data_IF_927742846883
#
_entry.id   IF_927742846883
#
_cell.length_a   1.000
_cell.length_b   1.000
_cell.length_c   1.000
_cell.angle_alpha   90.00
_cell.angle_beta   90.00
_cell.angle_gamma   90.00
#
_symmetry.space_group_name_H-M   'P 1'
#
loop_
_entity.id
_entity.type
_entity.pdbx_description
1 polymer ?
#
# COMPACT_ATOMS: atom_id res chain seq x y z
N UNK A 1 -18.99 -16.01 -11.04
CA UNK A 1 -19.93 -15.57 -12.10
C UNK A 1 -19.53 -14.36 -11.72
N UNK A 2 -19.07 -13.28 -12.36
CA UNK A 2 -18.74 -11.55 -12.26
C UNK A 2 -18.99 -10.59 -11.22
N UNK A 3 -18.63 -10.57 -10.05
CA UNK A 3 -18.74 -8.99 -9.56
C UNK A 3 -18.29 -8.18 -10.09
N UNK A 4 -18.65 -8.06 -11.48
CA UNK A 4 -18.06 -6.78 -12.37
C UNK A 4 -19.61 -6.95 -13.56
N UNK A 5 -20.08 -7.86 -13.82
CA UNK A 5 -21.67 -8.70 -14.47
C UNK A 5 -22.57 -8.58 -14.33
N UNK A 6 -23.18 -7.91 -13.42
CA UNK A 6 -25.03 -7.82 -13.15
C UNK A 6 -25.07 -7.05 -13.33
N UNK A 7 -25.29 -6.74 -14.74
CA UNK A 7 -26.42 -6.41 -15.83
C UNK A 7 -25.47 -5.41 -16.74
N UNK A 8 -25.32 -6.27 -18.10
CA UNK A 8 -24.69 -5.23 -18.87
C UNK A 8 -24.89 -4.33 -19.36
N UNK A 9 -24.26 -3.51 -19.35
CA UNK A 9 -24.33 -1.86 -19.85
C UNK A 9 -23.47 -2.18 -20.67
N UNK A 10 -23.34 -2.58 -21.91
CA UNK A 10 -22.54 -1.88 -22.86
C UNK A 10 -22.30 -0.58 -22.54
N UNK A 11 -21.35 -0.11 -21.54
CA UNK A 11 -20.84 1.90 -21.93
C UNK A 11 -20.86 1.92 -23.09
N UNK A 12 -21.49 2.96 -23.53
CA UNK A 12 -21.02 3.51 -24.83
C UNK A 12 -19.44 3.95 -24.31
N UNK A 13 -18.84 4.91 -25.09
CA UNK A 13 -17.67 5.43 -24.55
C UNK A 13 -17.65 6.47 -23.82
N UNK A 14 -17.82 6.08 -22.52
CA UNK A 14 -17.69 6.95 -21.44
C UNK A 14 -16.32 6.73 -20.80
N UNK A 15 -15.65 7.86 -20.65
CA UNK A 15 -14.44 7.67 -19.99
C UNK A 15 -14.46 7.37 -18.58
N UNK A 16 -13.34 6.31 -18.24
CA UNK A 16 -13.85 5.38 -17.27
C UNK A 16 -13.22 6.56 -16.06
N UNK A 17 -14.30 6.68 -15.50
CA UNK A 17 -14.25 7.22 -13.81
C UNK A 17 -13.76 6.89 -12.66
N UNK A 18 -12.02 6.96 -13.05
CA UNK A 18 -11.04 6.74 -11.59
C UNK A 18 -11.64 7.05 -10.45
N UNK A 19 -12.44 8.34 -10.17
CA UNK A 19 -12.53 8.60 -8.48
C UNK A 19 -13.97 7.65 -8.24
N UNK A 20 -14.92 7.17 -9.12
CA UNK A 20 -16.32 6.79 -8.78
C UNK A 20 -15.41 5.34 -8.26
N UNK A 21 -14.57 4.63 -9.49
CA UNK A 21 -13.87 3.40 -8.99
C UNK A 21 -13.05 3.56 -8.06
N UNK A 22 -12.10 4.57 -7.20
CA UNK A 22 -11.95 4.05 -6.22
C UNK A 22 -12.36 4.62 -4.72
N UNK A 23 -13.60 4.95 -4.72
CA UNK A 23 -14.48 5.23 -4.15
C UNK A 23 -15.41 4.18 -3.77
N UNK A 24 -15.64 3.10 -5.02
CA UNK A 24 -16.10 1.99 -4.46
C UNK A 24 -15.17 0.78 -4.40
N UNK A 25 -14.18 0.92 -4.27
CA UNK A 25 -12.64 0.06 -3.91
C UNK A 25 -12.98 0.40 -2.29
N UNK A 26 -12.65 1.84 -2.08
CA UNK A 26 -12.56 2.26 -0.47
C UNK A 26 -13.99 1.74 0.18
N UNK A 27 -14.88 1.87 -0.34
CA UNK A 27 -15.98 1.42 0.10
C UNK A 27 -16.05 -0.13 0.24
N UNK A 28 -15.74 -0.91 -0.20
CA UNK A 28 -15.78 -2.23 -0.52
C UNK A 28 -14.79 -2.60 0.62
N UNK A 29 -13.90 -2.25 1.22
CA UNK A 29 -12.72 -2.76 1.72
C UNK A 29 -13.08 -2.52 3.65
N UNK A 30 -13.85 -0.93 3.46
CA UNK A 30 -14.55 -1.13 5.00
C UNK A 30 -15.86 -1.59 4.87
N UNK A 31 -16.60 -2.17 4.40
CA UNK A 31 -17.11 -2.88 4.45
C UNK A 31 -16.97 -4.34 4.61
N UNK A 32 -16.04 -4.92 3.92
CA UNK A 32 -15.55 -5.93 4.36
C UNK A 32 -14.32 -6.19 5.49
N UNK A 33 -13.68 -4.77 6.33
CA UNK A 33 -13.36 -5.14 7.49
C UNK A 33 -14.25 -4.86 8.71
N UNK A 34 -15.56 -4.09 8.24
CA UNK A 34 -17.17 -4.36 9.45
C UNK A 34 -17.12 -5.55 9.64
N UNK A 35 -17.13 -6.39 8.48
CA UNK A 35 -17.49 -7.92 8.42
C UNK A 35 -16.37 -8.87 9.18
N UNK A 36 -15.36 -8.35 8.93
CA UNK A 36 -14.08 -9.25 9.54
C UNK A 36 -13.84 -9.27 10.84
N UNK A 37 -14.68 -7.64 11.71
CA UNK A 37 -14.16 -7.31 12.97
C UNK A 37 -15.44 -7.48 13.71
N UNK A 38 -16.70 -8.34 13.17
CA UNK A 38 -17.61 -8.37 13.56
C UNK A 38 -17.62 -9.55 15.02
N UNK A 39 -16.78 -10.35 15.44
CA UNK A 39 -16.82 -11.21 16.39
C UNK A 39 -15.57 -10.46 17.69
N UNK A 40 -15.55 -9.00 17.22
CA UNK A 40 -14.50 -8.01 18.58
C UNK A 40 -15.04 -7.23 18.48
N UNK A 41 -15.98 -6.94 19.51
CA UNK A 41 -16.63 -5.53 19.57
C UNK A 41 -16.28 -4.54 19.60
N UNK A 42 -14.76 -4.11 20.23
CA UNK A 42 -14.04 -3.14 20.43
C UNK A 42 -13.49 -2.76 18.58
N UNK A 43 -13.26 -3.74 18.44
CA UNK A 43 -12.79 -3.64 16.91
C UNK A 43 -13.80 -3.16 16.23
N UNK A 44 -15.26 -3.33 16.11
CA UNK A 44 -16.31 -2.95 15.33
C UNK A 44 -16.90 -1.66 15.54
N UNK A 45 -16.51 -1.12 17.07
CA UNK A 45 -17.02 0.01 17.34
C UNK A 45 -16.12 0.89 16.61
N UNK A 46 -14.15 0.67 16.80
CA UNK A 46 -13.93 1.31 16.02
C UNK A 46 -14.23 1.14 14.65
N UNK A 47 -14.44 0.44 13.81
CA UNK A 47 -14.66 0.17 12.47
C UNK A 47 -15.68 1.04 12.09
N UNK A 48 -17.05 0.90 12.57
CA UNK A 48 -17.68 1.74 12.42
C UNK A 48 -17.63 3.06 12.83
N UNK A 49 -16.90 3.81 13.67
CA UNK A 49 -16.34 5.41 13.48
C UNK A 49 -15.50 5.63 11.96
N UNK A 50 -14.61 4.75 12.04
CA UNK A 50 -13.44 4.43 10.82
C UNK A 50 -14.70 5.06 9.41
N UNK A 51 -16.07 4.06 9.08
CA UNK A 51 -16.63 3.72 8.20
C UNK A 51 -17.53 5.07 7.82
N UNK A 52 -17.76 6.15 9.09
CA UNK A 52 -18.36 7.35 9.38
C UNK A 52 -17.46 8.44 8.88
N UNK A 53 -16.42 8.17 9.05
CA UNK A 53 -14.70 9.27 8.39
C UNK A 53 -14.33 8.97 7.35
N UNK A 54 -14.38 7.80 6.92
CA UNK A 54 -14.40 7.38 5.36
C UNK A 54 -15.14 8.02 4.55
N UNK A 55 -16.79 8.01 5.07
CA UNK A 55 -17.63 8.51 3.53
C UNK A 55 -17.61 9.98 4.32
N UNK A 56 -17.13 10.67 5.11
CA UNK A 56 -16.93 12.17 5.68
C UNK A 56 -15.92 12.96 4.82
N UNK A 57 -14.63 12.11 4.35
CA UNK A 57 -13.30 12.23 3.79
C UNK A 57 -14.00 11.68 2.15
N UNK A 58 -14.91 10.96 1.96
CA UNK A 58 -15.35 10.66 0.19
C UNK A 58 -16.23 11.67 0.37
N UNK A 59 -16.69 12.36 1.13
CA UNK A 59 -17.48 14.44 0.26
C UNK A 59 -16.65 15.16 0.39
N UNK A 60 -15.73 15.18 1.10
CA UNK A 60 -14.53 16.18 0.64
C UNK A 60 -14.03 16.00 -0.46
N UNK A 61 -13.54 14.61 -0.59
CA UNK A 61 -12.89 14.60 -1.98
C UNK A 61 -13.92 14.41 -3.27
N UNK A 62 -15.23 14.59 -3.15
CA UNK A 62 -16.01 14.58 -4.35
C UNK A 62 -16.45 16.32 -5.10
N UNK A 63 -16.02 17.15 -3.25
CA UNK A 63 -16.17 18.16 -3.16
C UNK A 63 -15.23 19.04 -4.16
N UNK A 64 -13.89 18.20 -3.97
CA UNK A 64 -12.88 18.69 -4.81
C UNK A 64 -12.98 18.40 -5.96
N UNK A 65 -13.20 17.42 -6.36
CA UNK A 65 -13.59 17.23 -7.64
C UNK A 65 -14.37 17.64 -8.92
N UNK A 66 -15.36 18.73 -8.08
CA UNK A 66 -16.31 19.06 -8.90
C UNK A 66 -15.22 20.59 -8.60
N UNK A 67 -14.10 20.89 -8.16
CA UNK A 67 -13.78 21.84 -8.32
C UNK A 67 -12.51 21.75 -9.04
N UNK A 68 -12.26 20.68 -9.77
CA UNK A 68 -11.08 20.46 -10.63
C UNK A 68 -9.79 20.08 -10.26
N UNK A 69 -10.28 19.38 -9.14
CA UNK A 69 -8.99 19.03 -8.08
C UNK A 69 -9.16 17.59 -7.63
N UNK A 70 -8.55 16.94 -8.53
CA UNK A 70 -8.51 15.30 -7.67
C UNK A 70 -7.93 15.02 -6.87
N UNK A 71 -8.34 14.69 -5.77
CA UNK A 71 -7.38 13.77 -4.59
C UNK A 71 -8.01 12.59 -4.18
N UNK A 72 -6.64 11.72 -4.53
CA UNK A 72 -6.95 10.24 -3.99
C UNK A 72 -7.34 9.63 -2.31
N UNK A 73 -8.01 8.85 -2.45
CA UNK A 73 -8.17 8.25 -1.29
C UNK A 73 -7.18 7.67 -0.23
N UNK A 74 -5.92 7.47 -1.03
CA UNK A 74 -4.71 6.32 -0.59
C UNK A 74 -3.48 6.98 -0.85
N UNK A 75 -2.36 6.56 0.18
CA UNK A 75 -1.33 7.48 0.27
C UNK A 75 -0.58 6.45 0.29
N UNK A 76 1.11 6.04 0.16
CA UNK A 76 2.05 5.45 0.16
C UNK A 76 3.17 6.26 1.59
N UNK A 77 3.41 5.74 2.08
CA UNK A 77 4.34 6.52 3.07
C UNK A 77 5.72 5.99 3.65
N UNK A 78 6.88 5.79 2.83
CA UNK A 78 8.02 5.33 3.35
C UNK A 78 8.62 6.14 4.66
N UNK A 79 8.36 5.66 5.69
CA UNK A 79 9.13 6.74 6.94
C UNK A 79 10.26 6.30 7.11
N UNK A 80 11.01 5.65 6.69
CA UNK A 80 12.40 5.25 6.93
C UNK A 80 13.39 4.86 6.16
N UNK A 81 14.37 5.16 5.59
CA UNK A 81 15.41 4.64 4.59
C UNK A 81 16.23 2.70 5.53
N UNK A 82 16.46 3.37 6.37
CA UNK A 82 16.72 1.82 7.53
C UNK A 82 15.71 1.06 8.15
N UNK A 83 16.65 -0.48 7.34
CA UNK A 83 15.83 -1.48 7.98
C UNK A 83 17.23 -2.36 8.51
N UNK A 84 16.53 -3.43 9.04
CA UNK A 84 17.47 -4.62 9.80
C UNK A 84 17.34 -5.60 9.18
N UNK A 85 16.72 -5.85 7.78
CA UNK A 85 16.96 -7.04 7.08
C UNK A 85 17.77 -6.64 6.10
N UNK A 86 17.75 -8.29 5.44
CA UNK A 86 18.31 -7.94 3.88
C UNK A 86 17.66 -8.87 3.10
N UNK A 87 16.00 -8.39 3.28
CA UNK A 87 15.18 -10.00 2.33
C UNK A 87 15.52 -9.61 0.87
N UNK A 88 15.61 -11.16 0.38
CA UNK A 88 16.07 -11.04 -0.92
C UNK A 88 14.92 -10.68 -2.30
N UNK A 89 15.50 -9.94 -2.83
CA UNK A 89 15.03 -9.25 -4.18
C UNK A 89 14.11 -8.16 -3.46
N UNK A 90 14.37 -7.53 -2.14
CA UNK A 90 13.63 -6.30 -1.89
C UNK A 90 13.55 -4.87 -2.99
N UNK A 91 13.12 -4.80 -3.17
CA UNK A 91 12.43 -3.18 -4.54
C UNK A 91 13.15 -2.47 -3.84
N UNK A 92 12.82 -2.00 -2.62
CA UNK A 92 13.38 -0.53 -1.90
C UNK A 92 14.79 -0.82 -1.84
N UNK A 93 15.51 -2.00 -1.43
CA UNK A 93 17.05 -2.09 -1.41
C UNK A 93 17.85 -2.09 -2.57
N UNK A 94 17.05 -2.59 -3.68
CA UNK A 94 17.63 -2.79 -4.89
C UNK A 94 17.47 -1.23 -5.50
N UNK A 95 16.28 -0.82 -5.28
CA UNK A 95 16.28 0.92 -6.17
C UNK A 95 17.44 1.85 -5.56
N UNK A 96 18.06 1.72 -3.89
CA UNK A 96 19.09 2.27 -3.45
C UNK A 96 17.94 3.32 -2.21
N UNK A 97 16.21 2.96 -1.87
CA UNK A 97 15.80 3.96 -0.97
C UNK A 97 15.99 3.28 0.24
N UNK A 98 16.21 2.22 0.40
CA UNK A 98 16.94 1.21 1.48
C UNK A 98 18.33 1.67 1.77
N UNK A 99 18.99 1.98 2.56
CA UNK A 99 20.29 1.83 2.71
C UNK A 99 20.83 1.31 3.88
N UNK A 100 21.80 0.56 4.32
CA UNK A 100 22.69 0.56 5.93
C UNK A 100 23.29 2.08 6.67
N UNK A 101 23.65 3.03 5.53
CA UNK A 101 24.51 4.19 6.27
C UNK A 101 23.47 5.08 6.81
N UNK A 102 23.95 5.43 7.55
CA UNK A 102 23.01 6.61 8.60
C UNK A 102 22.42 7.49 7.44
N UNK A 103 21.06 7.91 7.26
CA UNK A 103 20.43 9.09 6.61
C UNK A 103 21.14 9.97 6.47
N UNK A 104 21.34 11.18 5.77
CA UNK A 104 21.72 12.58 6.14
C UNK A 104 20.51 13.44 6.33
N UNK A 105 19.12 12.75 6.19
CA UNK A 105 18.05 13.60 6.85
C UNK A 105 17.13 12.93 6.52
N UNK A 106 16.26 12.17 7.19
CA UNK A 106 14.63 12.04 6.95
C UNK A 106 13.97 13.15 7.97
N UNK A 107 12.47 12.68 7.20
CA UNK A 107 11.39 13.80 7.72
C UNK A 107 11.22 13.45 9.26
N UNK A 108 11.57 14.40 10.34
CA UNK A 108 10.72 14.47 11.72
C UNK A 108 9.56 13.83 11.83
N UNK A 109 9.05 13.35 13.13
CA UNK A 109 7.46 13.03 13.50
C UNK A 109 6.52 14.62 13.61
N UNK A 110 6.92 15.92 13.70
CA UNK A 110 6.58 16.74 13.22
C UNK A 110 5.92 17.33 12.24
N UNK A 111 7.09 16.70 11.01
CA UNK A 111 6.67 17.11 9.96
C UNK A 111 5.72 16.35 9.04
N UNK A 112 6.38 14.67 9.64
CA UNK A 112 5.08 13.87 9.44
C UNK A 112 3.57 13.67 10.08
N UNK A 113 3.87 14.33 11.20
CA UNK A 113 2.19 15.13 11.82
C UNK A 113 1.79 15.88 10.86
N UNK A 114 2.22 17.51 10.49
CA UNK A 114 1.80 17.92 9.18
C UNK A 114 1.10 17.56 8.16
N UNK A 115 1.63 16.18 7.49
CA UNK A 115 1.60 15.83 6.59
C UNK A 115 0.24 14.91 6.65
N UNK A 116 0.05 13.98 7.93
CA UNK A 116 -1.01 13.38 8.40
C UNK A 116 -2.50 14.49 8.72
N UNK A 117 -1.72 15.67 8.77
CA UNK A 117 -2.81 16.90 8.81
C UNK A 117 -3.51 17.18 7.73
N UNK A 118 -2.42 17.66 6.91
CA UNK A 118 -3.14 17.85 5.28
C UNK A 118 -3.63 16.52 4.73
N UNK A 119 -3.36 15.70 4.84
CA UNK A 119 -4.01 14.65 4.37
C UNK A 119 -5.67 14.30 4.70
N UNK A 120 -5.53 14.63 5.96
CA UNK A 120 -6.88 14.52 6.70
C UNK A 120 -7.99 15.49 6.17
N UNK A 121 -7.41 16.75 6.46
CA UNK A 121 -8.16 17.88 5.53
C UNK A 121 -8.76 17.35 3.91
N UNK A 122 -7.46 16.46 3.15
CA UNK A 122 -8.22 16.78 1.70
C UNK A 122 -8.84 15.44 1.58
N UNK A 123 -9.66 14.73 2.77
CA UNK A 123 -10.09 13.60 2.95
C UNK A 123 -9.46 12.26 2.39
N UNK A 124 -8.22 12.01 2.72
CA UNK A 124 -7.67 10.66 2.50
C UNK A 124 -7.39 10.14 3.58
N UNK A 125 -8.13 8.41 2.93
CA UNK A 125 -8.60 7.89 4.02
C UNK A 125 -7.75 6.96 4.45
N UNK A 126 -6.54 6.60 3.81
CA UNK A 126 -5.87 5.40 4.03
C UNK A 126 -4.28 5.81 3.89
N UNK A 127 -3.24 5.43 4.98
CA UNK A 127 -2.14 5.99 4.82
C UNK A 127 -0.93 4.47 4.92
N UNK A 128 -0.86 3.84 4.31
CA UNK A 128 0.10 2.11 4.34
C UNK A 128 1.57 3.40 4.45
N UNK A 129 1.76 3.00 5.73
CA UNK A 129 3.27 2.95 6.68
C UNK A 129 4.09 2.11 5.96
N UNK A 130 5.67 2.29 5.15
CA UNK A 130 6.21 1.30 4.66
C UNK A 130 7.94 2.42 5.12
N UNK A 131 8.79 1.58 3.92
CA UNK A 131 10.15 2.10 3.66
C UNK A 131 10.80 1.22 4.07
N UNK A 132 12.15 1.78 5.02
CA UNK A 132 12.94 0.10 5.24
C UNK A 132 11.95 -0.50 6.46
N UNK A 133 11.89 -0.61 7.38
CA UNK A 133 11.05 -1.06 8.75
C UNK A 133 10.70 0.10 9.22
N UNK A 134 9.29 0.25 9.33
CA UNK A 134 8.43 1.56 9.65
C UNK A 134 8.55 1.21 11.58
N UNK A 135 8.58 -0.04 11.94
CA UNK A 135 8.82 -0.06 13.32
C UNK A 135 10.19 0.61 13.93
N UNK A 136 11.32 1.01 13.31
CA UNK A 136 12.24 2.13 13.81
C UNK A 136 12.08 3.31 13.85
N UNK A 137 10.78 4.04 13.56
CA UNK A 137 10.60 5.34 13.61
C UNK A 137 9.16 5.11 14.81
N UNK A 138 9.33 5.29 15.92
CA UNK A 138 7.86 5.18 16.80
C UNK A 138 7.39 6.12 16.85
N UNK A 139 8.41 7.18 16.33
CA UNK A 139 7.45 8.81 16.65
C UNK A 139 6.56 9.18 15.88
N UNK A 140 7.03 8.74 14.48
CA UNK A 140 6.38 8.66 13.24
C UNK A 140 4.50 7.97 13.68
N UNK A 141 4.93 6.79 14.14
CA UNK A 141 3.58 5.77 14.42
C UNK A 141 2.68 6.47 15.65
N UNK A 142 3.19 6.75 16.29
CA UNK A 142 2.66 7.54 17.41
C UNK A 142 2.17 8.83 17.24
N UNK A 143 2.45 9.93 15.72
CA UNK A 143 2.08 10.79 15.04
C UNK A 143 0.49 10.63 14.65
N UNK A 144 0.65 9.49 13.58
CA UNK A 144 -0.18 8.34 12.84
C UNK A 144 -0.96 8.30 13.88
N UNK A 145 -0.91 7.66 15.13
CA UNK A 145 -2.35 7.58 16.35
C UNK A 145 -2.98 8.47 16.27
N UNK A 146 -3.06 9.07 16.47
CA UNK A 146 -3.20 10.49 17.14
C UNK A 146 -4.53 11.27 15.52
N UNK A 147 -4.20 10.68 14.59
CA UNK A 147 -5.38 11.09 13.17
C UNK A 147 -6.51 9.71 13.17
N UNK A 148 -7.16 9.65 14.21
CA UNK A 148 -8.30 8.63 14.25
C UNK A 148 -9.06 8.39 13.07
N UNK A 149 -9.31 9.03 12.10
CA UNK A 149 -10.00 9.40 10.76
C UNK A 149 -9.46 8.57 9.66
N UNK A 150 -7.77 8.68 9.73
CA UNK A 150 -7.30 7.65 8.78
C UNK A 150 -6.71 6.63 9.37
N UNK A 151 -6.58 5.00 8.66
CA UNK A 151 -6.33 3.83 8.75
C UNK A 151 -4.98 4.44 8.36
N UNK A 152 -4.16 3.53 9.16
CA UNK A 152 -3.04 3.42 9.23
C UNK A 152 -2.54 1.90 8.87
N UNK A 153 -2.57 1.36 7.80
CA UNK A 153 -1.48 -0.28 7.56
C UNK A 153 0.13 0.25 8.12
N UNK A 154 0.22 -0.97 8.59
CA UNK A 154 1.85 -0.33 8.86
C UNK A 154 2.42 -1.87 8.33
N UNK A 155 3.07 -1.97 7.37
CA UNK A 155 3.72 -2.96 6.63
C UNK A 155 4.96 -3.02 7.31
N UNK A 156 5.47 -4.37 8.27
CA UNK A 156 6.05 -4.42 9.01
C UNK A 156 6.65 -5.85 8.96
N UNK A 157 8.41 -6.23 9.25
CA UNK A 157 9.00 -7.67 9.26
C UNK A 157 8.96 -7.80 10.96
N UNK A 158 8.01 -7.39 11.52
CA UNK A 158 7.69 -7.86 13.05
C UNK A 158 8.89 -7.67 13.73
N UNK A 159 10.30 -7.93 13.62
CA UNK A 159 11.56 -7.62 14.52
C UNK A 159 11.71 -6.77 15.44
N UNK A 160 11.04 -5.59 15.57
CA UNK A 160 11.07 -4.74 16.22
C UNK A 160 9.37 -4.60 16.87
N UNK A 161 8.61 -5.76 17.20
CA UNK A 161 7.58 -5.91 18.07
C UNK A 161 8.04 -5.91 19.29
N UNK A 162 7.52 -5.13 20.20
CA UNK A 162 7.74 -5.11 21.73
C UNK A 162 6.42 -4.78 22.66
N UNK A 163 6.56 -4.81 23.82
CA UNK A 163 5.55 -4.47 24.55
C UNK A 163 4.81 -2.95 24.73
N UNK A 164 5.61 -1.67 24.04
CA UNK A 164 5.28 -0.58 23.74
C UNK A 164 4.25 -0.64 22.46
N UNK A 165 4.75 -1.37 21.85
CA UNK A 165 3.98 -1.49 19.99
C UNK A 165 2.50 -2.21 20.72
N UNK A 166 2.25 -3.06 21.23
CA UNK A 166 1.40 -3.63 21.90
C UNK A 166 -0.19 -2.77 22.32
N UNK A 167 0.74 -1.77 22.87
CA UNK A 167 0.38 -0.86 24.02
C UNK A 167 -0.39 0.01 22.96
N UNK A 168 0.58 -0.02 22.53
CA UNK A 168 0.27 1.60 20.87
C UNK A 168 -0.91 1.03 20.51
N UNK A 169 -1.18 -0.05 19.96
CA UNK A 169 -1.62 -0.70 18.95
C UNK A 169 -3.56 -0.74 19.70
N UNK A 170 -3.15 -1.30 21.02
CA UNK A 170 -3.80 -1.44 22.00
C UNK A 170 -4.90 -0.09 22.07
N UNK A 171 -4.21 0.99 22.31
CA UNK A 171 -4.66 3.02 22.42
C UNK A 171 -5.38 3.41 20.97
N UNK A 172 -4.31 2.86 20.13
CA UNK A 172 -4.81 3.55 18.83
C UNK A 172 -5.07 2.63 17.42
N UNK A 173 -6.71 2.46 17.33
CA UNK A 173 -7.10 1.25 16.59
C UNK A 173 -7.06 1.50 15.57
N UNK A 174 -6.54 2.35 14.87
CA UNK A 174 -6.45 3.03 13.40
C UNK A 174 -4.86 3.02 12.81
N UNK A 175 -3.94 2.53 13.74
CA UNK A 175 -3.04 1.71 13.75
C UNK A 175 -3.03 0.06 13.15
N UNK A 176 -2.93 -0.30 11.88
CA UNK A 176 -3.26 -1.80 11.38
C UNK A 176 -2.14 -2.47 11.45
N UNK A 177 -1.27 -3.35 12.06
CA UNK A 177 0.13 -3.88 12.09
C UNK A 177 -0.47 -5.13 10.62
N UNK A 178 0.49 -4.95 9.73
CA UNK A 178 0.49 -6.04 8.46
C UNK A 178 1.75 -6.86 8.53
N UNK A 179 1.70 -7.70 9.11
CA UNK A 179 2.99 -8.85 8.85
C UNK A 179 3.02 -9.28 7.97
N UNK A 180 4.30 -9.01 7.89
CA UNK A 180 5.10 -9.19 6.37
C UNK A 180 5.72 -11.23 6.28
N UNK A 181 5.00 -11.70 5.85
CA UNK A 181 5.18 -13.12 5.46
C UNK A 181 5.13 -13.33 4.32
N UNK A 182 5.52 -14.70 3.36
CA UNK A 182 5.80 -14.88 2.45
C UNK A 182 5.28 -17.01 2.00
N UNK A 183 4.92 -17.61 3.03
CA UNK A 183 4.34 -18.32 2.80
C UNK A 183 4.61 -19.35 4.46
N UNK A 184 4.97 -20.45 3.84
CA UNK A 184 5.44 -21.43 5.62
C UNK A 184 7.08 -21.12 5.57
N UNK A 185 7.63 -21.57 6.68
CA UNK A 185 8.42 -21.48 7.14
C UNK A 185 9.76 -21.47 6.48
N UNK A 186 9.77 -22.28 5.20
CA UNK A 186 11.26 -22.63 4.38
C UNK A 186 11.20 -21.29 3.38
N UNK A 187 9.87 -20.93 2.98
CA UNK A 187 10.15 -19.79 1.97
C UNK A 187 9.79 -18.39 2.75
N UNK A 188 9.78 -17.99 3.73
CA UNK A 188 9.31 -16.97 4.56
C UNK A 188 11.31 -16.47 5.02
N UNK A 189 11.47 -17.66 5.64
CA UNK A 189 13.05 -17.71 6.31
C UNK A 189 13.98 -17.57 5.13
N UNK A 190 13.95 -18.54 4.19
CA UNK A 190 14.91 -18.25 2.56
C UNK A 190 14.82 -16.53 2.02
N UNK A 191 13.73 -16.05 2.01
CA UNK A 191 13.38 -14.66 1.61
C UNK A 191 13.74 -13.61 2.12
N UNK A 192 13.53 -13.48 3.94
CA UNK A 192 13.61 -12.62 5.10
C UNK A 192 14.77 -12.94 6.14
N UNK A 193 15.50 -14.38 5.83
CA UNK A 193 16.18 -14.70 6.35
C UNK A 193 15.90 -15.30 7.75
N UNK A 194 16.45 -16.48 8.50
CA UNK A 194 16.37 -17.46 9.14
C UNK A 194 15.69 -17.16 10.74
N UNK A 195 14.73 -17.79 11.38
CA UNK A 195 13.79 -17.50 12.08
C UNK A 195 12.68 -16.27 12.18
N UNK A 196 12.91 -15.49 11.25
CA UNK A 196 12.04 -14.62 10.74
C UNK A 196 10.84 -15.16 10.99
N UNK A 197 9.92 -16.49 10.18
CA UNK A 197 8.59 -17.10 10.22
C UNK A 197 8.10 -17.27 11.90
N UNK A 198 9.39 -17.88 12.74
CA UNK A 198 8.82 -18.23 14.18
C UNK A 198 8.66 -16.81 14.74
N UNK A 199 9.34 -15.51 14.62
CA UNK A 199 9.27 -14.38 15.03
C UNK A 199 7.90 -13.62 14.66
N UNK A 200 7.52 -13.91 13.32
CA UNK A 200 6.44 -13.54 12.97
C UNK A 200 5.08 -14.23 14.11
N UNK A 201 5.08 -15.47 13.86
CA UNK A 201 4.38 -16.53 13.98
C UNK A 201 3.96 -15.85 15.95
N UNK A 202 4.75 -15.32 16.44
CA UNK A 202 4.60 -15.45 17.98
C UNK A 202 4.41 -14.07 18.06
N UNK A 203 4.41 -13.25 16.87
CA UNK A 203 3.81 -11.40 17.44
C UNK A 203 2.48 -11.76 17.02
N UNK A 204 2.13 -12.59 16.28
CA UNK A 204 0.56 -12.88 15.51
C UNK A 204 0.02 -13.39 16.43
N UNK A 205 0.21 -14.71 17.20
CA UNK A 205 -0.42 -15.05 18.49
C UNK A 205 -0.30 -14.02 19.57
N UNK A 206 0.19 -13.08 19.92
CA UNK A 206 0.43 -12.13 21.32
C UNK A 206 -0.79 -11.20 20.45
N UNK A 207 -0.26 -10.92 19.01
CA UNK A 207 -1.53 -9.94 18.55
C UNK A 207 -2.93 -10.33 18.96
N UNK A 208 -3.20 -11.68 18.47
CA UNK A 208 -4.46 -12.27 18.82
C UNK A 208 -4.77 -12.37 20.04
N UNK A 209 -4.04 -13.06 20.93
CA UNK A 209 -4.43 -13.13 22.42
C UNK A 209 -4.47 -11.46 23.09
N UNK A 210 -4.40 -10.56 22.75
CA UNK A 210 -4.99 -9.32 23.36
C UNK A 210 -5.60 -8.78 22.75
N UNK A 211 -6.47 -9.54 21.58
CA UNK A 211 -7.65 -9.26 20.76
C UNK A 211 -7.33 -7.78 19.93
N UNK A 212 -6.26 -7.59 19.22
CA UNK A 212 -5.84 -6.88 18.63
C UNK A 212 -5.76 -7.15 17.45
N UNK A 213 -6.41 -6.63 16.16
CA UNK A 213 -6.69 -6.76 14.74
C UNK A 213 -4.61 -6.41 13.96
N UNK A 214 -4.60 -7.50 12.95
CA UNK A 214 -3.80 -7.39 12.27
C UNK A 214 -4.47 -8.09 11.07
N UNK A 215 -2.84 -7.58 10.02
CA UNK A 215 -2.87 -8.07 8.97
C UNK A 215 -1.75 -8.71 8.26
N UNK A 216 -1.63 -9.66 7.25
CA UNK A 216 -0.19 -9.66 6.30
C UNK A 216 -0.10 -9.74 5.34
N UNK A 217 0.95 -8.97 4.65
CA UNK A 217 1.54 -8.80 3.12
C UNK A 217 2.29 -9.81 2.77
N UNK A 218 2.07 -10.21 1.47
CA UNK A 218 2.47 -11.54 1.12
C UNK A 218 3.03 -11.18 -0.40
N UNK A 219 4.58 -10.85 -0.69
CA UNK A 219 4.85 -10.59 -1.82
C UNK A 219 5.02 -12.16 -3.02
N UNK A 220 4.42 -12.01 -3.54
CA UNK A 220 3.83 -13.01 -4.44
C UNK A 220 4.57 -13.13 -5.81
N UNK A 221 5.05 -14.42 -6.25
CA UNK A 221 6.25 -14.77 -6.86
C UNK A 221 5.97 -15.76 -7.53
N UNK A 222 6.88 -16.21 -8.81
CA UNK A 222 6.23 -17.42 -9.49
C UNK A 222 6.40 -18.67 -8.43
N UNK A 223 7.12 -18.52 -7.78
CA UNK A 223 7.72 -19.53 -6.89
C UNK A 223 6.69 -19.83 -5.31
N UNK A 224 5.73 -18.51 -5.11
CA UNK A 224 4.85 -19.01 -3.75
C UNK A 224 3.34 -19.09 -4.39
N UNK A 225 3.32 -18.39 -5.43
CA UNK A 225 1.55 -17.52 -5.48
C UNK A 225 1.09 -19.13 -5.18
N UNK A 226 1.05 -20.12 -5.59
CA UNK A 226 -0.12 -21.41 -5.24
C UNK A 226 0.09 -21.72 -3.49
N UNK A 227 0.91 -21.60 -3.08
CA UNK A 227 1.24 -21.81 -1.59
C UNK A 227 0.54 -20.62 -1.16
N UNK A 228 0.88 -19.45 -1.12
CA UNK A 228 0.02 -18.29 -0.22
C UNK A 228 -1.54 -18.04 -0.60
N UNK A 229 -1.46 -18.50 -1.75
CA UNK A 229 -3.44 -18.45 -1.85
C UNK A 229 -4.03 -19.31 -1.76
N UNK A 230 -3.30 -20.85 -1.14
CA UNK A 230 -3.66 -22.49 -0.71
C UNK A 230 -4.60 -21.77 0.44
N UNK A 231 -5.52 -22.56 0.57
CA UNK A 231 -6.63 -22.59 1.84
C UNK A 231 -5.60 -23.02 3.31
N UNK A 232 -5.09 -23.87 3.03
CA UNK A 232 -3.90 -24.03 3.88
C UNK A 232 -3.29 -23.24 4.85
N UNK A 233 -2.68 -22.44 4.11
CA UNK A 233 -2.29 -20.89 4.54
C UNK A 233 -3.08 -20.11 4.87
N UNK A 234 -3.33 -19.87 3.83
CA UNK A 234 -4.65 -19.05 4.49
C UNK A 234 -5.33 -19.20 6.25
N UNK A 235 -5.83 -20.35 6.18
CA UNK A 235 -6.59 -20.92 7.62
C UNK A 235 -5.71 -20.09 8.77
N UNK A 236 -4.51 -20.96 8.68
CA UNK A 236 -3.70 -20.66 9.48
C UNK A 236 -3.30 -19.21 10.07
N UNK A 237 -3.13 -18.31 9.58
CA UNK A 237 -3.23 -16.84 9.29
C UNK A 237 -4.20 -16.83 9.79
N UNK A 238 -5.61 -16.46 9.91
CA UNK A 238 -7.38 -16.77 10.09
C UNK A 238 -7.09 -17.22 11.32
N UNK A 239 -7.19 -18.69 11.64
CA UNK A 239 -6.69 -19.12 12.76
C UNK A 239 -6.20 -18.44 14.11
N UNK A 240 -5.27 -17.71 13.66
CA UNK A 240 -4.24 -17.06 14.44
C UNK A 240 -5.03 -15.53 14.45
N UNK A 241 -5.84 -14.99 13.91
CA UNK A 241 -7.01 -13.63 13.88
C UNK A 241 -6.36 -12.73 13.30
N UNK A 242 -5.85 -13.13 11.92
CA UNK A 242 -4.99 -12.16 11.11
C UNK A 242 -6.72 -12.17 10.10
N UNK A 243 -7.37 -10.72 9.93
CA UNK A 243 -8.31 -10.23 9.54
C UNK A 243 -8.19 -9.93 7.96
N UNK A 244 -6.58 -9.73 7.70
CA UNK A 244 -6.61 -9.63 6.13
C UNK A 244 -5.62 -9.95 5.55
N UNK A 245 -5.74 -10.17 4.17
CA UNK A 245 -4.56 -10.55 3.61
C UNK A 245 -4.16 -9.67 2.30
N UNK A 246 -2.69 -8.82 2.05
CA UNK A 246 -2.40 -8.10 0.92
C UNK A 246 -1.35 -8.72 0.23
N UNK A 247 -1.76 -9.17 -0.75
CA UNK A 247 -0.86 -9.87 -2.18
C UNK A 247 -0.34 -8.74 -2.51
N UNK A 248 1.00 -8.71 -2.68
CA UNK A 248 1.89 -7.79 -2.94
C UNK A 248 2.73 -8.26 -4.59
N UNK A 249 2.71 -8.30 -5.49
CA UNK A 249 3.46 -8.73 -6.59
C UNK A 249 5.08 -8.07 -6.29
N UNK A 250 5.12 -9.28 -7.09
CA UNK A 250 6.68 -8.84 -6.80
C UNK A 250 6.91 -8.15 -8.32
N UNK A 251 7.64 -6.99 -7.93
CA UNK A 251 8.14 -6.28 -9.02
C UNK A 251 9.82 -6.54 -9.14
N UNK A 252 9.96 -6.82 -10.62
CA UNK A 252 11.90 -6.98 -10.97
C UNK A 252 12.79 -6.02 -10.99
N UNK A 253 13.05 -5.37 -9.79
CA UNK A 253 13.68 -4.06 -10.03
C UNK A 253 15.02 -4.24 -10.45
N UNK A 254 15.80 -5.78 -10.56
CA UNK A 254 17.06 -5.75 -11.54
C UNK A 254 16.36 -7.10 -12.30
N UNK A 255 17.46 -7.02 -13.68
CA UNK A 255 17.39 -8.26 -14.21
C UNK A 255 17.19 -9.96 -13.63
N UNK A 256 18.29 -10.05 -12.89
CA UNK A 256 18.85 -11.23 -11.83
C UNK A 256 17.30 -11.87 -11.34
N UNK A 257 16.43 -11.23 -10.50
CA UNK A 257 15.32 -11.34 -10.12
C UNK A 257 14.01 -11.61 -11.44
N UNK A 258 14.25 -11.12 -12.56
CA UNK A 258 12.84 -11.02 -13.79
C UNK A 258 11.87 -12.23 -13.88
N UNK A 259 12.65 -13.85 -13.40
CA UNK A 259 12.54 -15.08 -13.49
C UNK A 259 10.82 -15.35 -12.76
N UNK A 260 11.22 -14.56 -11.18
CA UNK A 260 10.37 -13.95 -9.88
C UNK A 260 9.07 -13.57 -10.44
N UNK A 261 8.91 -13.46 -11.15
CA UNK A 261 7.80 -12.06 -11.18
C UNK A 261 6.96 -12.89 -11.58
N UNK A 262 5.82 -12.95 -11.38
CA UNK A 262 4.52 -13.42 -11.69
C UNK A 262 4.01 -13.08 -13.39
N UNK A 263 4.36 -14.11 -14.17
CA UNK A 263 3.11 -13.99 -15.31
C UNK A 263 1.70 -13.88 -15.66
N UNK A 264 1.48 -13.44 -16.30
CA UNK A 264 -0.30 -13.24 -17.13
C UNK A 264 -0.95 -14.43 -16.64
N UNK A 265 -0.44 -15.79 -16.62
CA UNK A 265 -1.32 -16.90 -16.25
C UNK A 265 -0.89 -16.74 -14.30
N UNK A 266 0.15 -16.69 -13.99
CA UNK A 266 0.02 -16.19 -12.63
C UNK A 266 -0.74 -15.20 -11.66
N UNK A 267 -1.07 -14.47 -12.43
CA UNK A 267 -1.84 -13.28 -12.20
C UNK A 267 -3.20 -13.53 -12.33
N UNK A 268 -3.61 -14.39 -13.40
CA UNK A 268 -5.15 -14.92 -13.84
C UNK A 268 -5.13 -16.30 -12.55
N UNK A 269 -4.73 -16.84 -12.42
CA UNK A 269 -4.76 -17.51 -11.22
C UNK A 269 -5.21 -17.67 -9.72
N UNK A 270 -3.96 -16.26 -9.77
CA UNK A 270 -4.61 -15.65 -7.97
C UNK A 270 -5.51 -15.09 -8.15
N UNK A 271 -5.84 -14.15 -9.14
CA UNK A 271 -7.31 -13.51 -9.42
C UNK A 271 -8.21 -14.46 -9.34
N UNK A 272 -8.30 -15.19 -9.64
CA UNK A 272 -9.44 -16.33 -9.61
C UNK A 272 -9.49 -16.90 -7.99
N UNK A 273 -8.11 -17.25 -7.74
CA UNK A 273 -8.50 -17.57 -6.48
C UNK A 273 -8.59 -16.57 -5.45
N UNK A 274 -8.43 -15.23 -5.58
CA UNK A 274 -8.81 -14.32 -4.96
C UNK A 274 -10.68 -13.91 -5.05
N UNK A 275 -10.67 -14.33 -5.67
CA UNK A 275 -12.41 -13.86 -5.91
C UNK A 275 -13.23 -15.22 -5.33
N UNK A 276 -12.79 -16.45 -5.29
CA UNK A 276 -13.14 -17.95 -4.73
C UNK A 276 -13.43 -17.54 -3.18
N UNK A 277 -12.01 -16.95 -2.64
CA UNK A 277 -11.64 -17.01 -1.09
C UNK A 277 -12.61 -15.49 -0.77
N UNK A 278 -13.10 -14.91 -1.66
CA UNK A 278 -13.77 -13.94 -1.14
C UNK A 278 -15.31 -14.41 -0.33
N UNK A 279 -15.58 -15.47 -1.06
CA UNK A 279 -16.85 -16.43 -1.60
C UNK A 279 -16.80 -17.19 -0.35
N UNK A 280 -15.63 -18.16 0.09
CA UNK A 280 -15.71 -19.33 1.20
C UNK A 280 -15.42 -18.56 2.23
N UNK A 281 -14.67 -17.62 2.45
CA UNK A 281 -14.10 -17.26 3.76
C UNK A 281 -14.46 -15.17 3.80
N UNK A 282 -15.58 -14.93 3.85
CA UNK A 282 -15.78 -13.43 3.92
C UNK A 282 -15.55 -12.67 5.42
N UNK A 283 -14.73 -13.46 5.93
CA UNK A 283 -14.86 -12.94 7.13
C UNK A 283 -13.39 -12.77 7.31
N UNK A 284 -12.76 -12.47 5.87
CA UNK A 284 -11.53 -11.75 5.65
C UNK A 284 -10.94 -11.08 4.84
N UNK A 285 -10.26 -10.00 4.58
CA UNK A 285 -10.30 -8.78 3.42
C UNK A 285 -9.15 -9.53 2.74
N UNK A 286 -9.12 -9.86 1.08
CA UNK A 286 -8.38 -10.24 0.11
C UNK A 286 -8.25 -8.41 -0.56
N UNK A 287 -6.89 -8.36 -0.51
CA UNK A 287 -6.00 -7.21 -1.52
C UNK A 287 -5.03 -7.61 -2.06
N UNK A 288 -5.25 -7.38 -3.51
CA UNK A 288 -3.80 -7.47 -4.71
C UNK A 288 -3.69 -5.87 -4.81
N UNK A 289 -2.39 -5.78 -4.90
CA UNK A 289 -1.83 -4.79 -5.30
C UNK A 289 -0.08 -4.97 -6.15
N UNK A 290 0.23 -4.73 -7.34
CA UNK A 290 -0.85 -3.14 -7.91
C UNK A 290 -2.76 -3.79 -8.35
N UNK A 291 -2.46 -4.68 -8.37
CA UNK A 291 -4.19 -5.28 -9.08
C UNK A 291 -4.59 -5.38 -9.80
N UNK A 292 -5.54 -5.18 -10.78
CA UNK A 292 -5.83 -5.38 -12.68
C UNK A 292 -5.59 -4.02 -13.07
N UNK A 293 -4.71 -3.33 -13.38
CA UNK A 293 -4.75 -2.51 -14.27
C UNK A 293 -5.73 -2.02 -14.92
N UNK A 294 -5.66 -3.46 -16.02
CA UNK A 294 -7.09 -3.61 -16.68
C UNK A 294 -8.09 -2.89 -15.97
N UNK A 295 -8.51 -3.37 -14.87
CA UNK A 295 -9.74 -2.77 -14.37
C UNK A 295 -9.73 -1.50 -13.92
N UNK A 296 -8.79 -1.12 -13.61
CA UNK A 296 -8.48 0.04 -13.46
C UNK A 296 -8.71 1.39 -14.16
N UNK A 297 -8.71 1.28 -15.50
CA UNK A 297 -8.36 1.58 -16.73
C UNK A 297 -6.78 2.50 -16.59
N UNK A 298 -5.90 1.51 -15.98
CA UNK A 298 -4.20 1.71 -15.88
C UNK A 298 -4.36 1.61 -15.05
N UNK A 299 -2.85 2.12 -14.45
CA UNK A 299 -1.45 2.31 -13.28
C UNK A 299 -2.49 3.49 -12.61
N UNK A 300 -2.97 3.00 -11.57
CA UNK A 300 -3.55 4.09 -10.23
C UNK A 300 -2.32 5.00 -9.63
N UNK A 301 -1.58 4.54 -10.16
CA UNK A 301 0.01 5.99 -9.33
C UNK A 301 -0.09 7.32 -9.57
N UNK A 302 1.03 8.21 -9.54
CA UNK A 302 0.89 9.47 -9.74
C UNK A 302 -0.26 10.45 -9.52
N UNK A 303 -1.18 10.17 -8.34
CA UNK A 303 -2.29 10.95 -7.93
C UNK A 303 -3.57 10.34 -8.67
N UNK A 304 -3.52 9.35 -9.41
CA UNK A 304 -4.73 8.87 -9.61
C UNK A 304 -5.67 8.19 -8.64
N UNK A 305 -4.56 7.35 -7.89
CA UNK A 305 -5.64 6.88 -6.77
C UNK A 305 -4.59 6.59 -5.26
N UNK A 306 -3.25 6.57 -5.96
CA UNK A 306 -2.53 7.47 -4.52
C UNK A 306 -1.02 7.75 -5.42
N UNK A 307 -0.19 8.19 -4.01
CA UNK A 307 0.79 8.18 -4.73
C UNK A 307 1.85 8.11 -3.40
N UNK A 308 3.14 8.37 -3.88
CA UNK A 308 4.46 7.86 -2.64
C UNK A 308 5.10 8.89 -2.07
N UNK A 309 5.24 8.79 -0.94
CA UNK A 309 6.28 9.87 -0.15
C UNK A 309 7.26 9.48 0.72
N UNK A 310 8.27 9.36 0.30
CA UNK A 310 9.53 8.80 0.97
C UNK A 310 10.04 9.63 2.00
N UNK A 311 11.16 8.87 2.62
CA UNK A 311 11.31 8.94 3.91
C UNK A 311 12.17 10.60 4.28
N UNK A 312 12.58 11.02 3.04
CA UNK A 312 13.13 12.74 2.91
C UNK A 312 12.18 14.17 2.37
N UNK A 313 10.70 13.18 2.08
CA UNK A 313 9.48 14.25 1.26
C UNK A 313 9.74 14.01 0.12
N UNK A 314 10.36 13.39 -0.84
CA UNK A 314 10.27 13.63 -2.51
C UNK A 314 9.12 12.58 -2.29
N UNK A 315 7.76 13.48 -3.18
CA UNK A 315 7.02 12.88 -3.99
C UNK A 315 6.88 12.32 -5.18
N UNK A 316 6.66 10.72 -4.77
CA UNK A 316 6.95 9.87 -6.16
C UNK A 316 5.53 9.45 -6.69
N UNK A 317 5.75 9.19 -8.01
CA UNK A 317 4.48 8.51 -8.56
C UNK A 317 3.98 7.01 -8.09
N UNK A 318 5.21 6.39 -7.46
CA UNK A 318 4.54 4.76 -6.48
C UNK A 318 6.46 4.49 -6.03
N UNK A 319 6.03 3.74 -5.24
CA UNK A 319 7.48 3.29 -4.51
C UNK A 319 8.24 2.17 -5.94
N UNK A 320 7.90 1.87 -6.93
CA UNK A 320 8.49 0.95 -7.49
C UNK A 320 8.90 2.28 -8.92
N UNK A 321 8.78 3.53 -8.63
CA UNK A 321 9.18 4.50 -9.39
C UNK A 321 9.22 5.28 -8.67
N UNK A 322 10.96 5.50 -7.81
CA UNK A 322 11.46 5.97 -7.14
C UNK A 322 12.25 7.79 -7.61
N UNK A 323 11.48 8.68 -8.51
CA UNK A 323 11.63 9.49 -9.16
C UNK A 323 10.54 10.98 -8.59
N UNK A 324 11.50 12.24 -8.21
CA UNK A 324 10.44 13.16 -7.83
C UNK A 324 11.04 14.36 -8.27
N UNK A 325 10.25 15.42 -8.47
CA UNK A 325 10.65 16.59 -9.03
C UNK A 325 9.88 17.74 -7.74
N UNK A 326 9.10 17.07 -6.90
CA UNK A 326 8.35 18.17 -6.11
C UNK A 326 9.03 17.66 -4.28
N UNK A 327 9.37 18.64 -3.55
CA UNK A 327 9.28 17.88 -1.73
C UNK A 327 8.08 18.60 -0.63
N UNK A 328 7.60 17.73 -0.28
CA UNK A 328 6.66 17.76 0.51
C UNK A 328 6.95 18.23 1.82
N UNK A 329 8.11 18.75 2.02
CA UNK A 329 8.73 19.12 3.46
C UNK A 329 8.67 20.91 2.89
N UNK A 330 9.49 21.37 2.00
CA UNK A 330 8.89 22.43 0.88
C UNK A 330 7.56 22.87 0.82
N UNK A 331 6.87 22.36 0.13
CA UNK A 331 5.27 22.45 0.00
C UNK A 331 4.75 21.85 0.35
N UNK A 332 2.79 21.77 0.07
CA UNK A 332 1.77 21.04 0.93
C UNK A 332 1.67 19.76 -0.33
N UNK A 333 1.35 18.90 0.32
CA UNK A 333 0.32 17.31 -0.38
C UNK A 333 -0.26 18.18 -1.61
N UNK A 334 -1.40 18.90 -1.43
CA UNK A 334 -1.77 19.19 -2.90
C UNK A 334 -1.17 19.79 -3.59
N UNK A 335 0.37 20.45 -3.90
CA UNK A 335 0.80 21.16 -4.61
C UNK A 335 1.57 19.72 -4.99
N UNK A 336 1.85 18.80 -4.05
CA UNK A 336 2.98 17.52 -4.97
C UNK A 336 1.13 16.64 -5.86
N UNK A 337 0.39 16.80 -5.45
CA UNK A 337 -0.53 16.07 -6.77
C UNK A 337 -0.74 17.08 -7.85
N UNK A 338 -0.22 18.41 -8.09
CA UNK A 338 0.27 18.89 -9.20
C UNK A 338 1.84 19.18 -9.59
N UNK A 339 2.15 18.63 -9.05
CA UNK A 339 3.71 17.58 -9.80
C UNK A 339 4.00 17.67 -10.96
N UNK A 340 4.87 18.76 -11.80
CA UNK A 340 5.15 18.65 -13.02
C UNK A 340 5.13 17.28 -14.02
N UNK A 341 6.31 16.43 -13.12
CA UNK A 341 6.06 14.96 -13.14
C UNK A 341 4.72 14.08 -13.02
N UNK A 342 3.75 14.05 -12.32
CA UNK A 342 2.60 13.91 -12.12
C UNK A 342 1.56 13.88 -13.13
N UNK A 343 1.48 15.44 -13.65
CA UNK A 343 0.71 15.49 -14.43
C UNK A 343 1.42 15.44 -16.48
N UNK A 344 2.74 15.09 -16.40
CA UNK A 344 3.49 14.76 -17.43
C UNK A 344 3.17 13.29 -17.70
N UNK A 345 3.19 12.38 -16.72
CA UNK A 345 2.55 10.80 -16.58
C UNK A 345 1.41 10.77 -17.20
N UNK A 346 0.38 11.49 -16.43
CA UNK A 346 -0.98 11.55 -17.14
C UNK A 346 -1.90 11.95 -18.32
N UNK A 347 -0.82 13.11 -18.67
CA UNK A 347 -1.05 13.78 -19.76
C UNK A 347 -1.06 12.78 -21.39
N UNK A 348 0.38 12.53 -20.60
CA UNK A 348 1.28 11.21 -21.90
C UNK A 348 0.80 10.12 -21.93
N UNK A 349 -0.23 9.79 -21.31
CA UNK A 349 -0.78 8.20 -21.31
C UNK A 349 0.36 7.07 -21.05
N UNK A 350 1.40 7.33 -20.39
CA UNK A 350 2.49 6.34 -19.85
C UNK A 350 1.64 5.44 -18.85
N UNK A 351 0.93 5.97 -18.14
CA UNK A 351 -0.13 5.42 -16.80
C UNK A 351 -1.12 3.93 -17.47
N UNK A 352 -1.64 4.35 -19.47
CA UNK A 352 -2.21 3.41 -19.75
C UNK A 352 -2.04 2.76 -20.71
N UNK A 353 -0.58 2.97 -20.71
CA UNK A 353 0.27 1.75 -22.14
C UNK A 353 -0.26 0.49 -21.43
N UNK A 354 0.04 -0.22 -22.21
CA UNK A 354 0.31 -2.34 -22.40
C UNK A 354 1.32 -2.33 -22.22
N UNK A 355 1.90 -3.39 -21.17
CA UNK A 355 3.52 -3.63 -20.82
C UNK A 355 3.62 -5.19 -20.25
N UNK A 356 4.35 -5.90 -20.84
CA UNK A 356 4.65 -7.39 -20.20
C UNK A 356 4.68 -7.28 -18.76
N UNK A 357 5.25 -6.53 -18.06
CA UNK A 357 5.61 -6.58 -16.32
C UNK A 357 4.39 -6.43 -15.55
N UNK A 358 4.65 -6.79 -14.62
CA UNK A 358 3.61 -6.47 -13.35
C UNK A 358 3.49 -4.64 -13.11
N UNK A 359 4.50 -3.98 -13.83
CA UNK A 359 4.82 -2.49 -13.23
C UNK A 359 5.10 -1.44 -14.11
N UNK A 360 3.72 -1.06 -14.99
CA UNK A 360 4.02 0.16 -16.27
C UNK A 360 5.33 0.94 -15.96
N UNK A 361 5.33 1.74 -14.98
CA UNK A 361 6.11 2.83 -14.59
C UNK A 361 7.77 1.74 -14.33
N UNK A 362 7.79 0.67 -14.13
CA UNK A 362 9.29 0.17 -13.66
C UNK A 362 9.81 -0.11 -15.38
N UNK A 363 8.55 -1.32 -16.71
CA UNK A 363 8.90 -1.15 -17.82
C UNK A 363 9.33 0.28 -18.57
N UNK A 364 8.46 0.93 -18.45
CA UNK A 364 8.66 2.69 -18.58
C UNK A 364 9.95 3.41 -18.19
N UNK A 365 10.90 3.12 -17.40
CA UNK A 365 11.86 3.43 -16.72
C UNK A 365 12.18 4.79 -17.30
N UNK A 366 12.30 4.58 -18.67
CA UNK A 366 13.30 5.70 -19.47
C UNK A 366 12.60 6.71 -20.02
N UNK A 367 11.10 6.56 -20.00
CA UNK A 367 10.03 7.44 -20.34
C UNK A 367 9.84 8.22 -18.90
N UNK A 368 10.27 8.02 -17.93
CA UNK A 368 10.07 8.29 -16.58
C UNK A 368 10.60 9.37 -16.40
N UNK A 369 12.36 9.36 -16.72
CA UNK A 369 13.34 10.31 -16.49
C UNK A 369 13.27 11.16 -17.62
N UNK A 370 12.56 11.02 -18.97
CA UNK A 370 12.71 11.90 -19.89
C UNK A 370 12.12 13.05 -19.53
N UNK A 371 10.61 12.45 -19.10
CA UNK A 371 9.91 13.02 -18.28
C UNK A 371 10.39 13.88 -16.90
N UNK A 372 10.79 13.66 -16.41
CA UNK A 372 11.23 14.50 -14.91
C UNK A 372 12.55 15.08 -15.37
N UNK A 373 13.60 15.08 -16.48
CA UNK A 373 14.03 16.03 -17.16
C UNK A 373 13.50 17.19 -17.87
N UNK A 374 12.71 16.90 -18.41
CA UNK A 374 11.63 18.08 -19.30
C UNK A 374 10.85 18.61 -18.45
N UNK A 375 10.79 18.30 -17.42
CA UNK A 375 9.86 19.14 -16.05
C UNK A 375 10.73 20.07 -15.42
N UNK A 376 12.17 20.00 -15.48
CA UNK A 376 13.08 20.63 -14.70
C UNK A 376 13.55 22.01 -15.19
N UNK A 377 13.30 23.23 -14.74
CA UNK A 377 13.65 24.26 -14.94
C UNK A 377 15.02 24.65 -16.25
N UNK A 378 15.31 24.45 -17.16
CA UNK A 378 16.57 25.00 -17.65
C UNK A 378 17.13 25.39 -17.18
N UNK A 379 18.18 25.74 -15.98
CA UNK A 379 19.21 26.64 -16.05
C UNK A 379 19.58 26.56 -13.84
N UNK A 380 19.96 25.42 -13.70
CA UNK A 380 20.84 24.89 -12.41
C UNK A 380 21.37 23.61 -12.58
N UNK A 381 22.57 23.51 -13.30
CA UNK A 381 24.01 22.73 -12.90
C UNK A 381 23.96 23.21 -11.68
N UNK A 382 24.10 22.19 -11.37
CA UNK A 382 24.64 21.50 -9.63
C UNK A 382 25.69 22.54 -9.50
#
# INVERSE_FOLDING_TARGET
MGFWSDKGIYMSESAFDIQEYMTRGVERVVRDAIRATLKNPRESVYMARFAAASKAAGKKRRKAETAGEHIPPFLIASITSQCNLHCAGCYSRCNHATVDAAPVRQLTGEEWLRIFDEADEMGVSFILLAGGEPLLRRDIIEAAGKKPGILFPIFTNGTFMDEKYFELFGRSRNLLPIMSIEGEREITDARRGKGIYDRLMANMDELCRRGLIFGASVTVTTENTKEVSSRGFLQSLSDRGCIAVVFVEFVPVTEVSRELAPGDADREYLRQEILRLREEHPEMVYIAFPGDEKSSGGCVAAGRGFFHINSHGGAEPCPFSPYSDINVRDTSLRAALKSPLFLALQEEGVLLEDHPGGCVLHEKRAEVERLLQAGQPQGKTP
#
